data_IF_539442633973
#
_entry.id   IF_539442633973
#
_cell.length_a   1.000
_cell.length_b   1.000
_cell.length_c   1.000
_cell.angle_alpha   90.00
_cell.angle_beta   90.00
_cell.angle_gamma   90.00
#
_symmetry.space_group_name_H-M   'P 1'
#
loop_
_entity.id
_entity.type
_entity.pdbx_description
1 polymer ?
2 non-polymer ?
3 non-polymer ?
4 water ?
#
# COMPACT_ATOMS: atom_id res chain seq x y z
N UNK A 3 26.16 0.39 1.11
CA UNK A 3 24.89 1.06 0.85
C UNK A 3 24.24 1.61 2.11
N UNK A 4 23.74 2.84 2.05
CA UNK A 4 23.08 3.48 3.19
C UNK A 4 21.61 3.74 2.87
N UNK A 5 20.73 2.87 3.35
CA UNK A 5 19.28 2.92 3.04
C UNK A 5 18.49 3.38 4.27
N UNK A 6 17.73 4.47 4.10
CA UNK A 6 16.76 4.94 5.09
C UNK A 6 15.34 4.63 4.62
N UNK A 7 14.48 4.15 5.52
CA UNK A 7 13.07 4.00 5.22
C UNK A 7 12.25 4.89 6.14
N UNK A 8 11.37 5.70 5.56
CA UNK A 8 10.51 6.59 6.31
C UNK A 8 9.07 6.06 6.27
N UNK A 9 8.35 6.25 7.37
CA UNK A 9 7.01 5.72 7.47
C UNK A 9 6.28 6.55 8.51
N UNK A 10 5.29 7.32 8.05
CA UNK A 10 4.51 8.17 8.94
C UNK A 10 3.68 7.32 9.89
N UNK A 11 3.56 7.79 11.13
CA UNK A 11 2.83 7.09 12.20
C UNK A 11 1.34 7.38 12.08
N UNK A 12 0.54 6.32 11.95
CA UNK A 12 -0.91 6.46 11.86
C UNK A 12 -1.26 7.73 11.11
N UNK A 13 -0.74 7.83 9.89
CA UNK A 13 -0.95 8.98 9.00
C UNK A 13 -2.27 9.76 9.02
N UNK A 14 -3.37 9.11 8.61
CA UNK A 14 -4.65 9.81 8.55
C UNK A 14 -5.12 10.22 9.92
N UNK A 15 -5.01 9.33 10.88
CA UNK A 15 -5.45 9.67 12.23
C UNK A 15 -4.58 10.76 12.82
N UNK A 16 -3.29 10.75 12.51
CA UNK A 16 -2.43 11.78 13.08
C UNK A 16 -2.73 13.13 12.45
N UNK A 17 -2.98 13.17 11.14
CA UNK A 17 -3.45 14.38 10.50
C UNK A 17 -4.72 14.88 11.16
N UNK A 18 -5.65 13.97 11.48
CA UNK A 18 -6.91 14.39 12.07
C UNK A 18 -6.71 14.98 13.46
N UNK A 19 -5.86 14.35 14.27
CA UNK A 19 -5.56 14.88 15.60
C UNK A 19 -4.77 16.17 15.52
N UNK A 20 -3.93 16.31 14.50
CA UNK A 20 -3.20 17.58 14.35
C UNK A 20 -4.14 18.70 13.93
N UNK A 21 -5.06 18.45 13.00
CA UNK A 21 -6.00 19.48 12.59
C UNK A 21 -7.11 19.74 13.60
N UNK A 22 -7.37 18.82 14.54
CA UNK A 22 -8.43 19.02 15.54
C UNK A 22 -7.89 18.77 16.94
N UNK A 23 -7.44 19.84 17.62
CA UNK A 23 -6.92 19.70 18.99
C UNK A 23 -7.81 18.86 19.90
N UNK A 24 -9.13 18.95 19.70
CA UNK A 24 -10.03 18.28 20.60
C UNK A 24 -10.02 16.77 20.42
N UNK A 25 -9.35 16.27 19.39
CA UNK A 25 -9.20 14.84 19.14
C UNK A 25 -7.90 14.27 19.69
N UNK A 26 -6.97 15.12 20.12
CA UNK A 26 -5.66 14.65 20.54
C UNK A 26 -5.78 13.85 21.82
N UNK A 27 -4.87 12.88 21.96
CA UNK A 27 -4.86 12.02 23.11
C UNK A 27 -5.98 11.02 23.18
N UNK A 28 -6.96 11.09 22.28
CA UNK A 28 -8.07 10.16 22.28
C UNK A 28 -8.00 9.19 21.11
N UNK A 29 -8.66 8.04 21.19
CA UNK A 29 -8.65 7.11 20.06
C UNK A 29 -9.36 7.70 18.84
N UNK A 30 -8.65 7.75 17.72
CA UNK A 30 -9.21 8.25 16.48
C UNK A 30 -9.06 7.14 15.44
N UNK A 31 -10.17 6.86 14.73
CA UNK A 31 -10.27 5.78 13.77
C UNK A 31 -10.78 6.38 12.49
N UNK A 32 -9.97 6.35 11.46
CA UNK A 32 -10.32 6.91 10.16
C UNK A 32 -10.67 5.71 9.28
N UNK A 33 -11.77 5.81 8.53
CA UNK A 33 -12.21 4.72 7.68
C UNK A 33 -13.58 4.99 7.05
N UNK A 34 -14.15 3.93 6.48
CA UNK A 34 -15.43 4.06 5.79
C UNK A 34 -16.59 4.03 6.76
N UNK A 35 -17.40 5.07 6.79
CA UNK A 35 -18.51 5.13 7.72
C UNK A 35 -19.84 4.54 7.26
N UNK A 36 -19.85 3.97 6.07
CA UNK A 36 -21.08 3.41 5.51
C UNK A 36 -21.15 1.98 6.05
N UNK A 37 -21.94 1.13 5.40
CA UNK A 37 -22.11 -0.24 5.84
C UNK A 37 -21.00 -1.26 5.91
N UNK A 38 -20.31 -1.44 4.80
CA UNK A 38 -19.21 -2.38 4.76
C UNK A 38 -17.92 -1.62 4.98
N UNK A 39 -18.01 -0.47 5.66
CA UNK A 39 -16.79 0.29 5.88
C UNK A 39 -15.69 -0.45 6.60
N UNK A 40 -14.48 -0.08 6.28
CA UNK A 40 -13.28 -0.74 6.79
C UNK A 40 -12.36 0.31 7.39
N UNK A 41 -11.67 -0.05 8.48
CA UNK A 41 -10.75 0.91 9.10
C UNK A 41 -9.60 1.17 8.14
N UNK A 42 -9.35 2.45 7.85
CA UNK A 42 -8.18 2.78 7.06
C UNK A 42 -6.97 2.81 7.96
N UNK A 43 -7.05 3.60 9.03
CA UNK A 43 -5.99 3.65 10.01
C UNK A 43 -6.61 4.12 11.32
N UNK A 44 -5.89 3.92 12.43
CA UNK A 44 -6.35 4.41 13.71
C UNK A 44 -5.15 4.73 14.57
N UNK A 45 -5.33 5.71 15.46
CA UNK A 45 -4.24 6.19 16.28
C UNK A 45 -3.82 5.13 17.30
N UNK A 46 -2.72 5.42 18.00
CA UNK A 46 -2.12 4.38 18.85
C UNK A 46 -2.94 4.17 20.13
N UNK A 47 -3.57 5.24 20.62
CA UNK A 47 -4.65 5.06 21.59
C UNK A 47 -5.65 4.01 21.09
N UNK A 48 -6.20 4.19 19.89
CA UNK A 48 -7.23 3.27 19.39
C UNK A 48 -6.68 1.85 19.24
N UNK A 49 -5.41 1.70 18.86
CA UNK A 49 -4.85 0.36 18.74
C UNK A 49 -4.79 -0.33 20.09
N UNK A 50 -4.65 0.44 21.18
CA UNK A 50 -4.68 -0.21 22.48
C UNK A 50 -6.01 -0.96 22.70
N UNK A 51 -7.10 -0.53 22.05
CA UNK A 51 -8.40 -1.19 22.16
C UNK A 51 -8.52 -2.42 21.28
N UNK A 52 -7.48 -2.74 20.51
CA UNK A 52 -7.54 -3.86 19.59
C UNK A 52 -7.91 -3.51 18.18
N UNK A 53 -8.12 -2.22 17.85
CA UNK A 53 -8.47 -1.82 16.51
C UNK A 53 -7.21 -1.80 15.63
N UNK A 54 -7.33 -2.24 14.39
CA UNK A 54 -6.24 -2.18 13.43
C UNK A 54 -6.82 -1.92 12.04
N UNK A 55 -5.94 -1.65 11.08
CA UNK A 55 -6.43 -1.38 9.73
C UNK A 55 -6.97 -2.65 9.09
N UNK A 56 -7.87 -2.44 8.14
CA UNK A 56 -8.63 -3.46 7.42
C UNK A 56 -9.68 -4.07 8.31
N UNK A 57 -9.77 -3.66 9.55
CA UNK A 57 -10.81 -4.24 10.37
C UNK A 57 -12.14 -3.59 10.00
N UNK A 58 -13.22 -4.38 9.96
CA UNK A 58 -14.53 -3.79 9.70
C UNK A 58 -14.87 -2.74 10.74
N UNK A 59 -15.54 -1.68 10.30
CA UNK A 59 -15.75 -0.53 11.18
C UNK A 59 -16.77 -0.83 12.26
N UNK A 60 -17.75 -1.69 12.02
CA UNK A 60 -18.72 -1.91 13.08
C UNK A 60 -18.08 -2.66 14.23
N UNK A 61 -17.13 -3.55 13.94
CA UNK A 61 -16.33 -4.16 15.00
C UNK A 61 -15.53 -3.13 15.77
N UNK A 62 -14.69 -2.36 15.07
CA UNK A 62 -13.96 -1.27 15.73
C UNK A 62 -14.87 -0.45 16.65
N UNK A 63 -16.09 -0.12 16.20
CA UNK A 63 -17.02 0.63 17.05
C UNK A 63 -17.41 -0.18 18.28
N UNK A 64 -17.55 -1.50 18.12
CA UNK A 64 -17.84 -2.36 19.27
C UNK A 64 -16.69 -2.34 20.27
N UNK A 65 -15.44 -2.43 19.78
CA UNK A 65 -14.27 -2.46 20.65
C UNK A 65 -14.05 -1.14 21.36
N UNK A 66 -14.55 -0.04 20.79
CA UNK A 66 -14.20 1.31 21.24
C UNK A 66 -15.37 2.27 21.05
N UNK A 67 -16.47 2.02 21.77
CA UNK A 67 -17.69 2.82 21.52
C UNK A 67 -17.50 4.31 21.70
N UNK A 68 -16.59 4.74 22.57
CA UNK A 68 -16.39 6.18 22.75
C UNK A 68 -15.40 6.76 21.76
N UNK A 69 -14.81 5.94 20.90
CA UNK A 69 -13.87 6.42 19.93
C UNK A 69 -14.38 7.51 19.02
N UNK A 70 -13.47 8.31 18.48
CA UNK A 70 -13.79 9.26 17.41
C UNK A 70 -13.61 8.56 16.07
N UNK A 71 -14.70 8.37 15.34
CA UNK A 71 -14.70 7.71 14.03
C UNK A 71 -14.90 8.76 12.95
N UNK A 72 -13.97 8.80 11.99
CA UNK A 72 -13.91 9.83 10.97
C UNK A 72 -13.90 9.22 9.56
N UNK A 73 -14.39 9.94 8.57
CA UNK A 73 -14.28 9.48 7.18
C UNK A 73 -12.93 9.86 6.60
N UNK A 74 -12.65 9.36 5.40
CA UNK A 74 -11.33 9.51 4.79
C UNK A 74 -11.30 10.84 4.05
N UNK A 75 -10.61 11.84 4.61
CA UNK A 75 -10.40 13.14 3.96
C UNK A 75 -9.20 13.05 3.02
N UNK A 76 -9.42 12.38 1.89
CA UNK A 76 -8.35 12.03 0.96
C UNK A 76 -7.54 13.24 0.54
N UNK A 77 -8.20 14.34 0.21
CA UNK A 77 -7.47 15.46 -0.37
C UNK A 77 -6.58 16.17 0.66
N UNK A 78 -7.05 16.29 1.90
CA UNK A 78 -6.22 16.84 2.97
C UNK A 78 -4.99 15.97 3.21
N UNK A 79 -5.20 14.65 3.24
CA UNK A 79 -4.09 13.72 3.41
C UNK A 79 -3.07 13.86 2.28
N UNK A 80 -3.54 14.06 1.05
CA UNK A 80 -2.60 14.21 -0.05
C UNK A 80 -1.84 15.53 0.01
N UNK A 81 -2.49 16.60 0.48
CA UNK A 81 -1.76 17.81 0.81
C UNK A 81 -0.57 17.48 1.71
N UNK A 82 -0.87 16.90 2.87
CA UNK A 82 0.22 16.68 3.83
C UNK A 82 1.28 15.76 3.24
N UNK A 83 0.87 14.78 2.42
CA UNK A 83 1.84 13.87 1.81
C UNK A 83 2.79 14.62 0.88
N UNK A 84 2.28 15.63 0.16
CA UNK A 84 3.17 16.36 -0.73
C UNK A 84 4.13 17.23 0.07
N UNK A 85 3.66 17.82 1.15
CA UNK A 85 4.59 18.67 1.90
C UNK A 85 5.57 17.86 2.72
N UNK A 86 5.37 16.55 2.84
CA UNK A 86 6.39 15.67 3.40
C UNK A 86 7.38 15.19 2.33
N UNK A 87 6.86 14.76 1.19
CA UNK A 87 7.76 14.28 0.15
C UNK A 87 8.67 15.39 -0.35
N UNK A 88 8.24 16.65 -0.21
CA UNK A 88 9.13 17.75 -0.55
C UNK A 88 10.41 17.73 0.29
N UNK A 89 10.25 17.62 1.61
CA UNK A 89 11.41 17.45 2.48
C UNK A 89 12.25 16.23 2.06
N UNK A 90 11.58 15.13 1.74
CA UNK A 90 12.29 13.91 1.37
C UNK A 90 13.16 14.10 0.13
N UNK A 91 12.67 14.83 -0.85
CA UNK A 91 13.45 15.07 -2.07
C UNK A 91 14.51 16.15 -1.87
N UNK A 92 14.24 17.08 -0.96
CA UNK A 92 15.21 18.12 -0.63
C UNK A 92 16.42 17.49 0.07
N UNK A 93 16.22 16.41 0.80
CA UNK A 93 17.32 15.75 1.46
C UNK A 93 18.20 15.06 0.42
N UNK A 94 17.58 14.34 -0.51
CA UNK A 94 18.31 13.68 -1.59
C UNK A 94 17.32 13.41 -2.70
N UNK A 95 17.78 13.39 -3.96
CA UNK A 95 16.87 13.06 -5.06
C UNK A 95 16.55 11.58 -5.14
N UNK A 96 17.35 10.72 -4.52
CA UNK A 96 17.17 9.28 -4.63
C UNK A 96 16.09 8.80 -3.66
N UNK A 97 14.85 9.14 -3.99
CA UNK A 97 13.67 8.80 -3.20
C UNK A 97 12.80 7.84 -4.01
N UNK A 98 12.48 6.68 -3.43
CA UNK A 98 11.53 5.74 -4.02
C UNK A 98 10.22 5.78 -3.23
N UNK A 99 9.25 6.62 -3.62
CA UNK A 99 7.91 6.53 -3.02
C UNK A 99 7.35 5.12 -2.99
N UNK A 100 6.86 4.72 -1.82
CA UNK A 100 6.15 3.46 -1.62
C UNK A 100 4.65 3.71 -1.57
N UNK A 101 4.25 4.79 -0.88
CA UNK A 101 2.84 5.05 -0.69
C UNK A 101 2.72 6.47 -0.20
N UNK A 102 1.46 6.89 0.00
CA UNK A 102 1.17 8.26 0.42
C UNK A 102 1.96 8.61 1.65
N UNK A 103 2.34 7.62 2.44
CA UNK A 103 3.10 7.86 3.67
C UNK A 103 4.38 7.04 3.82
N UNK A 104 4.90 6.45 2.76
CA UNK A 104 6.11 5.66 2.91
C UNK A 104 7.07 5.90 1.76
N UNK A 105 8.34 6.12 2.11
CA UNK A 105 9.39 6.24 1.09
C UNK A 105 10.64 5.51 1.55
N UNK A 106 11.49 5.17 0.58
CA UNK A 106 12.87 4.84 0.83
C UNK A 106 13.75 5.97 0.30
N UNK A 107 14.87 6.20 0.97
CA UNK A 107 15.92 7.09 0.51
C UNK A 107 17.23 6.32 0.45
N UNK A 108 17.97 6.50 -0.63
CA UNK A 108 19.32 5.96 -0.80
C UNK A 108 20.29 7.09 -0.51
N UNK A 109 20.75 7.16 0.73
CA UNK A 109 21.66 8.23 1.16
C UNK A 109 23.11 7.75 1.23
N UNK A 110 23.45 6.67 0.51
CA UNK A 110 24.82 6.18 0.51
C UNK A 110 25.83 7.26 0.12
N UNK A 111 25.45 8.17 -0.77
CA UNK A 111 26.33 9.24 -1.24
C UNK A 111 25.93 10.60 -0.69
N UNK A 112 25.48 10.64 0.57
CA UNK A 112 25.17 11.90 1.24
C UNK A 112 26.18 12.11 2.35
N UNK A 113 26.55 13.35 2.59
CA UNK A 113 27.57 13.66 3.57
C UNK A 113 27.20 13.37 5.01
N UNK A 114 26.07 13.90 5.45
CA UNK A 114 25.68 13.70 6.84
C UNK A 114 25.52 12.22 7.13
N UNK A 115 25.76 11.85 8.39
CA UNK A 115 25.57 10.47 8.79
C UNK A 115 24.08 10.12 8.73
N UNK A 116 23.74 8.91 8.29
CA UNK A 116 22.32 8.51 8.22
C UNK A 116 21.54 8.81 9.49
N UNK A 117 22.14 8.64 10.66
CA UNK A 117 21.46 8.93 11.91
C UNK A 117 21.09 10.41 12.00
N UNK A 118 22.04 11.29 11.68
CA UNK A 118 21.75 12.72 11.63
C UNK A 118 20.70 13.02 10.56
N UNK A 119 20.71 12.24 9.47
CA UNK A 119 19.76 12.47 8.39
C UNK A 119 18.34 12.14 8.86
N UNK A 120 18.17 11.00 9.52
CA UNK A 120 16.87 10.64 10.06
C UNK A 120 16.41 11.66 11.10
N UNK A 121 17.33 12.13 11.94
CA UNK A 121 16.97 13.19 12.86
C UNK A 121 16.50 14.43 12.13
N UNK A 122 17.09 14.71 10.96
CA UNK A 122 16.65 15.91 10.25
C UNK A 122 15.30 15.69 9.57
N UNK A 123 15.06 14.48 9.05
CA UNK A 123 13.74 14.15 8.53
C UNK A 123 12.69 14.37 9.63
N UNK A 124 12.92 13.76 10.80
CA UNK A 124 12.00 13.91 11.92
C UNK A 124 11.74 15.36 12.25
N UNK A 125 12.82 16.14 12.46
CA UNK A 125 12.66 17.53 12.86
C UNK A 125 11.91 18.32 11.80
N UNK A 126 12.38 18.23 10.56
CA UNK A 126 11.76 18.95 9.44
C UNK A 126 10.29 18.63 9.26
N UNK A 127 9.93 17.36 9.46
CA UNK A 127 8.55 16.92 9.29
C UNK A 127 7.68 17.43 10.45
N UNK A 128 8.15 17.31 11.69
CA UNK A 128 7.33 17.78 12.79
C UNK A 128 7.24 19.29 12.82
N UNK A 129 8.26 19.98 12.34
CA UNK A 129 8.17 21.44 12.27
C UNK A 129 7.16 21.85 11.20
N UNK A 130 7.10 21.11 10.10
CA UNK A 130 6.25 21.48 8.97
C UNK A 130 4.79 21.07 9.16
N UNK A 131 4.53 19.97 9.88
CA UNK A 131 3.20 19.39 9.93
C UNK A 131 2.72 19.03 11.33
N UNK A 132 3.60 19.00 12.33
CA UNK A 132 3.18 18.58 13.65
C UNK A 132 3.14 17.08 13.86
N UNK A 133 3.53 16.29 12.87
CA UNK A 133 3.40 14.84 12.90
C UNK A 133 4.76 14.18 13.11
N UNK A 134 4.72 12.97 13.66
CA UNK A 134 5.93 12.18 13.89
C UNK A 134 6.08 11.12 12.81
N UNK A 135 7.34 10.74 12.55
CA UNK A 135 7.67 9.80 11.48
C UNK A 135 8.65 8.78 12.04
N UNK A 136 8.39 7.50 11.79
CA UNK A 136 9.32 6.48 12.19
C UNK A 136 10.32 6.23 11.06
N UNK A 137 11.60 6.16 11.45
CA UNK A 137 12.68 6.07 10.47
C UNK A 137 13.52 4.84 10.75
N UNK A 138 13.86 4.13 9.68
CA UNK A 138 14.72 2.96 9.77
C UNK A 138 15.99 3.25 8.99
N UNK A 139 17.10 2.64 9.43
CA UNK A 139 18.42 2.83 8.83
C UNK A 139 19.07 1.46 8.72
N UNK A 140 19.58 1.15 7.55
CA UNK A 140 20.28 -0.13 7.38
C UNK A 140 21.08 -0.05 6.08
N UNK A 141 21.46 -1.23 5.57
CA UNK A 141 22.12 -1.37 4.28
C UNK A 141 21.22 -2.04 3.25
N UNK A 142 19.91 -2.07 3.50
CA UNK A 142 18.97 -2.85 2.71
C UNK A 142 17.66 -2.09 2.67
N UNK A 143 16.79 -2.48 1.73
CA UNK A 143 15.41 -2.02 1.82
C UNK A 143 14.63 -2.84 2.84
N UNK A 144 14.78 -4.17 2.80
CA UNK A 144 14.07 -5.05 3.73
C UNK A 144 14.41 -4.69 5.17
N UNK A 145 15.70 -4.51 5.46
CA UNK A 145 16.10 -4.19 6.81
C UNK A 145 15.69 -2.77 7.20
N UNK A 146 15.82 -1.83 6.28
CA UNK A 146 15.47 -0.46 6.63
C UNK A 146 13.98 -0.33 6.96
N UNK A 147 13.13 -1.09 6.28
CA UNK A 147 11.71 -1.02 6.60
C UNK A 147 11.38 -1.82 7.86
N UNK A 148 12.09 -2.93 8.12
CA UNK A 148 12.01 -3.53 9.44
C UNK A 148 12.35 -2.52 10.52
N UNK A 149 13.44 -1.78 10.32
CA UNK A 149 13.87 -0.84 11.34
C UNK A 149 12.89 0.31 11.51
N UNK A 150 12.17 0.70 10.46
CA UNK A 150 11.24 1.80 10.59
C UNK A 150 9.97 1.42 11.34
N UNK A 151 9.52 0.19 11.13
CA UNK A 151 8.32 -0.30 11.75
C UNK A 151 8.59 -0.81 13.16
N UNK A 152 9.85 -1.02 13.50
CA UNK A 152 10.22 -1.55 14.82
C UNK A 152 9.84 -0.78 16.09
N UNK A 153 10.43 0.39 16.28
CA UNK A 153 10.12 1.23 17.42
C UNK A 153 9.14 2.15 16.74
N UNK A 154 8.10 1.51 16.23
CA UNK A 154 7.01 2.12 15.46
C UNK A 154 6.49 3.52 15.71
N UNK A 155 5.90 3.80 16.86
CA UNK A 155 5.51 5.20 17.09
C UNK A 155 6.71 6.09 17.41
N UNK A 156 6.98 7.04 16.52
CA UNK A 156 8.10 7.96 16.67
C UNK A 156 9.39 7.20 16.90
N UNK A 157 9.63 6.20 16.07
CA UNK A 157 10.81 5.39 16.18
C UNK A 157 12.02 5.86 15.40
N UNK A 158 13.13 5.22 15.68
CA UNK A 158 14.41 5.47 15.05
C UNK A 158 15.21 4.24 15.41
N UNK A 159 15.69 3.52 14.40
CA UNK A 159 16.43 2.30 14.66
C UNK A 159 17.40 2.06 13.53
N UNK A 160 18.63 1.74 13.89
CA UNK A 160 19.65 1.29 12.93
C UNK A 160 19.72 -0.21 13.01
N UNK A 161 19.92 -0.86 11.87
CA UNK A 161 20.24 -2.28 11.82
C UNK A 161 21.51 -2.38 10.99
N UNK A 162 22.65 -2.58 11.66
CA UNK A 162 23.91 -2.88 10.99
C UNK A 162 24.03 -4.38 10.79
N UNK A 163 25.07 -4.77 10.06
CA UNK A 163 25.36 -6.16 9.70
C UNK A 163 25.67 -7.14 10.83
N UNK A 164 26.43 -6.70 11.84
CA UNK A 164 26.77 -7.59 12.94
C UNK A 164 25.50 -8.28 13.40
N UNK A 165 24.42 -7.52 13.39
CA UNK A 165 23.12 -8.02 13.79
C UNK A 165 22.51 -8.54 12.51
N UNK A 166 23.11 -9.58 11.96
CA UNK A 166 22.62 -10.16 10.73
C UNK A 166 21.90 -11.03 11.75
N UNK A 167 21.12 -12.07 11.27
CA UNK A 167 19.76 -12.53 11.54
C UNK A 167 19.53 -12.74 13.02
N UNK A 168 20.54 -12.54 13.84
CA UNK A 168 20.38 -12.80 15.25
C UNK A 168 19.20 -12.02 15.84
N UNK A 169 19.19 -10.72 15.60
CA UNK A 169 18.14 -9.85 16.08
C UNK A 169 16.78 -10.14 15.46
N UNK A 170 16.75 -10.80 14.32
CA UNK A 170 15.49 -11.13 13.66
C UNK A 170 14.84 -12.38 14.20
N UNK A 171 15.60 -13.24 14.88
CA UNK A 171 15.08 -14.53 15.37
C UNK A 171 13.72 -14.40 16.06
N UNK A 172 13.54 -13.57 17.09
CA UNK A 172 12.25 -13.58 17.82
C UNK A 172 11.10 -12.95 17.08
N UNK A 173 11.34 -12.38 15.90
CA UNK A 173 10.30 -11.76 15.12
C UNK A 173 9.24 -12.80 14.76
N UNK A 174 7.97 -12.56 15.07
CA UNK A 174 6.91 -13.39 14.50
C UNK A 174 6.85 -13.16 13.00
N UNK A 175 6.76 -14.26 12.24
CA UNK A 175 6.70 -14.15 10.79
C UNK A 175 5.42 -13.49 10.31
N UNK A 176 4.56 -13.15 11.26
CA UNK A 176 3.36 -12.40 10.93
C UNK A 176 3.93 -11.04 10.54
N UNK A 177 4.96 -10.59 11.26
CA UNK A 177 5.65 -9.34 11.02
C UNK A 177 6.77 -9.51 10.00
N UNK A 178 6.78 -10.63 9.31
CA UNK A 178 7.78 -10.90 8.28
C UNK A 178 8.02 -9.62 7.51
N UNK A 179 6.93 -8.92 7.16
CA UNK A 179 6.99 -7.69 6.37
C UNK A 179 7.28 -8.05 4.93
N UNK A 180 8.41 -8.72 4.70
CA UNK A 180 8.86 -9.04 3.37
C UNK A 180 7.74 -9.56 2.49
N UNK A 181 7.16 -10.70 2.87
CA UNK A 181 6.04 -11.28 2.13
C UNK A 181 5.16 -12.06 3.11
N UNK A 182 4.16 -11.38 3.67
CA UNK A 182 3.25 -11.97 4.63
C UNK A 182 1.81 -11.76 4.24
N UNK A 183 0.88 -12.27 5.06
CA UNK A 183 -0.58 -12.17 4.88
C UNK A 183 -0.98 -13.02 3.66
N UNK A 184 -0.03 -13.78 3.08
CA UNK A 184 -0.32 -14.82 2.15
C UNK A 184 0.14 -16.20 2.67
N UNK A 185 1.04 -16.21 3.66
CA UNK A 185 1.47 -17.39 4.37
C UNK A 185 1.26 -17.19 5.86
N UNK A 186 0.28 -16.35 6.21
CA UNK A 186 -0.07 -16.19 7.62
C UNK A 186 -0.26 -17.54 8.28
N UNK A 187 -0.93 -18.47 7.59
CA UNK A 187 -1.28 -19.75 8.16
C UNK A 187 -0.50 -20.93 7.59
N UNK A 188 -0.25 -20.99 6.27
CA UNK A 188 0.49 -22.12 5.72
C UNK A 188 1.89 -22.25 6.29
N UNK A 189 2.26 -21.39 7.22
CA UNK A 189 3.44 -21.52 8.05
C UNK A 189 3.05 -21.75 9.52
N UNK A 190 2.05 -21.02 10.01
CA UNK A 190 1.42 -21.36 11.28
C UNK A 190 0.71 -22.72 11.22
N UNK A 191 0.40 -23.21 10.02
CA UNK A 191 -0.20 -24.53 9.90
C UNK A 191 0.85 -25.64 9.88
N UNK A 192 2.02 -25.39 9.31
CA UNK A 192 3.06 -26.41 9.19
C UNK A 192 4.06 -26.26 10.33
N UNK A 193 3.71 -25.43 11.33
CA UNK A 193 4.31 -25.53 12.64
C UNK A 193 5.40 -24.52 12.97
N UNK A 194 5.87 -23.71 12.03
CA UNK A 194 6.92 -22.72 12.29
C UNK A 194 6.24 -21.34 12.31
N UNK A 195 6.64 -20.50 13.25
CA UNK A 195 6.02 -19.19 13.40
C UNK A 195 7.02 -18.06 13.55
N UNK A 196 8.13 -18.30 14.21
CA UNK A 196 9.15 -17.28 14.35
C UNK A 196 10.16 -17.40 13.21
N UNK A 197 10.66 -16.24 12.77
CA UNK A 197 11.78 -16.21 11.83
C UNK A 197 12.81 -17.22 12.29
N UNK A 198 13.03 -17.31 13.59
CA UNK A 198 13.86 -18.36 14.16
C UNK A 198 13.49 -19.73 13.62
N UNK A 199 12.24 -20.14 13.79
CA UNK A 199 11.85 -21.46 13.31
C UNK A 199 11.97 -21.59 11.80
N UNK A 200 12.01 -20.47 11.07
CA UNK A 200 12.23 -20.56 9.63
C UNK A 200 13.60 -20.07 9.18
N UNK A 201 14.38 -19.53 10.10
CA UNK A 201 15.70 -19.03 9.74
C UNK A 201 16.51 -20.11 9.04
N UNK A 202 16.71 -19.97 7.74
CA UNK A 202 17.47 -20.94 7.00
C UNK A 202 17.06 -22.34 7.43
N UNK A 203 15.80 -22.69 7.18
CA UNK A 203 15.30 -24.00 7.58
C UNK A 203 15.73 -25.07 6.58
N UNK A 212 6.23 -23.95 -2.28
CA UNK A 212 5.57 -22.86 -1.53
C UNK A 212 5.90 -21.46 -2.06
N UNK A 213 5.06 -20.94 -2.95
CA UNK A 213 5.22 -19.60 -3.45
C UNK A 213 6.28 -19.45 -4.52
N UNK A 214 7.28 -20.35 -4.49
CA UNK A 214 8.37 -20.43 -5.47
C UNK A 214 9.04 -19.08 -5.63
N UNK A 215 8.75 -18.17 -4.71
CA UNK A 215 9.49 -16.93 -4.52
C UNK A 215 10.35 -17.03 -3.27
N UNK A 216 10.54 -18.24 -2.74
CA UNK A 216 11.33 -18.41 -1.53
C UNK A 216 12.77 -17.94 -1.65
N UNK A 217 13.31 -17.90 -2.87
CA UNK A 217 14.67 -17.39 -3.03
C UNK A 217 14.76 -15.94 -2.58
N UNK A 218 13.64 -15.20 -2.63
CA UNK A 218 13.60 -13.90 -1.98
C UNK A 218 13.59 -14.06 -0.46
N UNK A 219 12.60 -14.82 0.04
CA UNK A 219 12.39 -14.94 1.48
C UNK A 219 13.58 -15.51 2.24
N UNK A 220 14.05 -16.69 1.82
CA UNK A 220 15.25 -17.25 2.42
C UNK A 220 16.44 -16.31 2.31
N UNK A 221 16.49 -15.49 1.26
CA UNK A 221 17.59 -14.53 1.18
C UNK A 221 17.33 -13.31 2.04
N UNK A 222 16.08 -12.82 2.04
CA UNK A 222 15.73 -11.62 2.79
C UNK A 222 15.97 -11.81 4.28
N UNK A 223 15.69 -13.02 4.78
CA UNK A 223 15.89 -13.32 6.20
C UNK A 223 17.34 -13.13 6.56
N UNK A 224 18.24 -13.37 5.61
CA UNK A 224 19.63 -13.07 5.84
C UNK A 224 19.81 -11.58 5.64
N UNK A 225 21.05 -11.13 5.56
CA UNK A 225 21.25 -9.70 5.44
C UNK A 225 21.17 -9.20 4.01
N UNK A 226 20.62 -10.01 3.10
CA UNK A 226 20.86 -9.87 1.67
C UNK A 226 19.54 -9.56 0.98
N UNK A 227 19.55 -8.43 0.26
CA UNK A 227 18.41 -7.96 -0.48
C UNK A 227 18.91 -7.50 -1.84
N UNK A 228 19.72 -6.45 -1.84
CA UNK A 228 20.34 -5.91 -3.04
C UNK A 228 19.40 -5.16 -4.00
N UNK A 229 18.10 -5.25 -3.80
CA UNK A 229 17.18 -4.56 -4.68
C UNK A 229 17.46 -3.06 -4.49
N UNK A 230 17.51 -2.30 -5.57
CA UNK A 230 17.88 -0.89 -5.47
C UNK A 230 16.69 0.02 -5.22
N UNK A 231 16.95 1.10 -4.52
CA UNK A 231 15.95 2.11 -4.29
C UNK A 231 15.67 2.55 -5.72
N UNK A 232 14.43 2.42 -6.17
CA UNK A 232 14.09 2.76 -7.55
C UNK A 232 13.41 4.10 -7.82
N UNK A 233 14.19 5.14 -8.05
CA UNK A 233 13.61 6.41 -8.37
C UNK A 233 13.05 6.18 -9.74
N UNK A 234 12.15 7.04 -10.19
CA UNK A 234 11.63 6.88 -11.55
C UNK A 234 10.83 5.61 -11.86
N UNK A 235 10.05 5.12 -10.92
CA UNK A 235 9.22 3.95 -11.17
C UNK A 235 8.01 4.44 -11.94
N UNK A 236 7.75 3.87 -13.10
CA UNK A 236 6.62 4.31 -13.90
C UNK A 236 5.65 3.15 -14.10
N UNK A 237 4.40 3.38 -13.69
CA UNK A 237 3.31 2.43 -13.91
C UNK A 237 2.60 2.83 -15.21
N UNK A 238 2.53 1.91 -16.17
CA UNK A 238 1.84 2.20 -17.42
C UNK A 238 0.40 1.71 -17.41
N UNK A 239 0.14 0.61 -16.71
CA UNK A 239 -1.14 -0.06 -16.75
C UNK A 239 -1.49 -0.51 -15.34
N UNK A 240 -2.78 -0.59 -15.04
CA UNK A 240 -3.27 -1.28 -13.84
C UNK A 240 -4.55 -1.98 -14.23
N UNK A 241 -4.67 -3.26 -13.89
CA UNK A 241 -5.87 -3.97 -14.31
C UNK A 241 -6.14 -5.21 -13.48
N UNK A 242 -7.23 -5.88 -13.82
CA UNK A 242 -7.63 -7.13 -13.19
C UNK A 242 -8.44 -7.94 -14.18
N UNK A 243 -8.29 -9.27 -14.14
CA UNK A 243 -9.10 -10.14 -14.98
C UNK A 243 -9.47 -11.39 -14.20
N UNK A 244 -10.38 -12.16 -14.79
CA UNK A 244 -10.93 -13.37 -14.19
C UNK A 244 -11.26 -14.31 -15.33
N UNK A 245 -10.68 -15.51 -15.29
CA UNK A 245 -11.14 -16.63 -16.10
C UNK A 245 -12.49 -17.09 -15.57
N UNK A 246 -13.43 -17.36 -16.45
CA UNK A 246 -14.77 -17.63 -15.93
C UNK A 246 -14.98 -19.13 -15.70
N UNK A 247 -15.99 -19.43 -14.86
CA UNK A 247 -16.37 -20.81 -14.55
C UNK A 247 -16.92 -21.52 -15.78
N UNK A 248 -17.71 -20.83 -16.59
CA UNK A 248 -18.22 -21.40 -17.82
C UNK A 248 -18.30 -20.30 -18.86
N UNK A 249 -18.34 -20.70 -20.13
CA UNK A 249 -18.46 -19.75 -21.22
C UNK A 249 -19.79 -19.00 -21.12
N UNK A 250 -19.81 -17.79 -21.67
CA UNK A 250 -21.01 -16.98 -21.53
C UNK A 250 -21.05 -15.96 -22.65
N UNK A 251 -22.28 -15.56 -23.01
CA UNK A 251 -22.51 -14.38 -23.83
C UNK A 251 -23.41 -13.40 -23.11
N UNK A 252 -23.52 -13.54 -21.80
CA UNK A 252 -24.44 -12.76 -20.98
C UNK A 252 -23.72 -11.51 -20.49
N UNK A 253 -23.88 -10.42 -21.26
CA UNK A 253 -23.27 -9.15 -20.89
C UNK A 253 -23.55 -8.79 -19.43
N UNK A 254 -24.66 -9.26 -18.86
CA UNK A 254 -24.99 -8.88 -17.49
C UNK A 254 -23.96 -9.38 -16.49
N UNK A 255 -23.57 -10.65 -16.58
CA UNK A 255 -22.63 -11.19 -15.60
C UNK A 255 -21.23 -10.69 -15.90
N UNK A 256 -20.91 -10.51 -17.18
CA UNK A 256 -19.67 -9.86 -17.55
C UNK A 256 -19.56 -8.51 -16.87
N UNK A 257 -20.64 -7.74 -16.89
CA UNK A 257 -20.62 -6.40 -16.34
C UNK A 257 -20.57 -6.43 -14.81
N UNK A 258 -21.15 -7.45 -14.17
CA UNK A 258 -20.94 -7.56 -12.72
C UNK A 258 -19.47 -7.70 -12.40
N UNK A 259 -18.78 -8.54 -13.19
CA UNK A 259 -17.34 -8.66 -13.02
C UNK A 259 -16.67 -7.31 -13.21
N UNK A 260 -17.03 -6.60 -14.29
CA UNK A 260 -16.46 -5.29 -14.55
C UNK A 260 -16.66 -4.34 -13.36
N UNK A 261 -17.84 -4.39 -12.74
CA UNK A 261 -18.10 -3.62 -11.52
C UNK A 261 -17.05 -3.89 -10.45
N UNK A 262 -16.86 -5.17 -10.11
CA UNK A 262 -15.91 -5.50 -9.06
C UNK A 262 -14.47 -5.14 -9.46
N UNK A 263 -14.16 -5.29 -10.75
CA UNK A 263 -12.87 -4.83 -11.26
C UNK A 263 -12.68 -3.35 -11.03
N UNK A 264 -13.67 -2.54 -11.41
CA UNK A 264 -13.68 -1.10 -11.16
C UNK A 264 -13.33 -0.76 -9.72
N UNK A 265 -13.92 -1.48 -8.77
CA UNK A 265 -13.58 -1.21 -7.38
C UNK A 265 -12.11 -1.49 -7.11
N UNK A 266 -11.61 -2.64 -7.54
CA UNK A 266 -10.20 -2.96 -7.29
C UNK A 266 -9.28 -1.93 -7.95
N UNK A 267 -9.55 -1.59 -9.21
CA UNK A 267 -8.68 -0.70 -9.95
C UNK A 267 -8.71 0.70 -9.36
N UNK A 268 -9.90 1.15 -8.94
CA UNK A 268 -9.98 2.43 -8.27
C UNK A 268 -9.10 2.43 -7.04
N UNK A 269 -9.17 1.36 -6.25
CA UNK A 269 -8.38 1.35 -5.04
C UNK A 269 -6.88 1.42 -5.36
N UNK A 270 -6.45 0.76 -6.43
CA UNK A 270 -5.03 0.81 -6.76
C UNK A 270 -4.60 2.18 -7.27
N UNK A 271 -5.45 2.81 -8.10
CA UNK A 271 -5.15 4.18 -8.55
C UNK A 271 -5.01 5.11 -7.35
N UNK A 272 -6.00 5.09 -6.46
CA UNK A 272 -5.99 5.98 -5.30
C UNK A 272 -4.74 5.76 -4.46
N UNK A 273 -4.36 4.48 -4.27
CA UNK A 273 -3.18 4.16 -3.49
C UNK A 273 -1.90 4.65 -4.17
N UNK A 274 -1.88 4.65 -5.50
CA UNK A 274 -0.72 5.11 -6.26
C UNK A 274 -0.69 6.63 -6.45
N UNK A 275 -1.75 7.31 -6.03
CA UNK A 275 -1.84 8.75 -6.19
C UNK A 275 -1.83 9.03 -7.69
N UNK A 276 -2.71 8.36 -8.40
CA UNK A 276 -2.81 8.49 -9.84
C UNK A 276 -4.22 8.60 -10.35
N UNK A 277 -4.34 9.11 -11.58
CA UNK A 277 -5.62 9.26 -12.25
C UNK A 277 -5.43 8.60 -13.59
N UNK A 278 -6.51 8.34 -14.31
CA UNK A 278 -6.39 7.67 -15.59
C UNK A 278 -7.33 8.32 -16.60
N UNK A 279 -7.06 8.08 -17.89
CA UNK A 279 -7.90 8.60 -18.95
C UNK A 279 -8.26 7.58 -20.03
N UNK A 280 -7.68 6.39 -20.00
CA UNK A 280 -8.08 5.36 -20.94
C UNK A 280 -8.52 4.12 -20.18
N UNK A 281 -9.66 3.56 -20.57
CA UNK A 281 -10.17 2.33 -19.97
C UNK A 281 -10.24 1.27 -21.06
N UNK A 282 -9.75 0.08 -20.76
CA UNK A 282 -9.70 -1.01 -21.71
C UNK A 282 -10.46 -2.20 -21.14
N UNK A 283 -11.30 -2.81 -21.97
CA UNK A 283 -11.96 -4.07 -21.65
C UNK A 283 -11.37 -5.15 -22.52
N UNK A 284 -11.11 -6.30 -21.91
CA UNK A 284 -10.50 -7.46 -22.53
C UNK A 284 -11.40 -8.68 -22.34
N UNK A 285 -11.59 -9.44 -23.42
CA UNK A 285 -12.22 -10.75 -23.35
C UNK A 285 -11.31 -11.79 -24.00
N UNK A 286 -11.41 -13.02 -23.49
CA UNK A 286 -10.88 -14.19 -24.18
C UNK A 286 -12.07 -14.99 -24.65
N UNK A 287 -12.14 -15.26 -25.96
CA UNK A 287 -13.27 -15.96 -26.55
C UNK A 287 -12.99 -17.46 -26.66
N UNK A 288 -14.02 -18.20 -27.05
CA UNK A 288 -13.94 -19.67 -26.99
C UNK A 288 -12.96 -20.27 -27.99
N UNK A 289 -12.50 -19.52 -29.00
CA UNK A 289 -11.46 -20.00 -29.89
C UNK A 289 -10.08 -19.50 -29.49
N UNK A 290 -9.90 -19.12 -28.22
CA UNK A 290 -8.62 -18.79 -27.61
C UNK A 290 -8.06 -17.43 -28.04
N UNK A 291 -8.86 -16.59 -28.68
CA UNK A 291 -8.42 -15.26 -29.09
C UNK A 291 -8.68 -14.25 -27.98
N UNK A 292 -7.82 -13.22 -27.90
CA UNK A 292 -7.99 -12.11 -26.99
C UNK A 292 -8.43 -10.88 -27.78
N UNK A 293 -9.51 -10.27 -27.32
CA UNK A 293 -10.06 -9.06 -27.92
C UNK A 293 -10.05 -7.97 -26.86
N UNK A 294 -9.53 -6.80 -27.21
CA UNK A 294 -9.59 -5.63 -26.33
C UNK A 294 -10.11 -4.42 -27.08
N UNK A 295 -10.95 -3.64 -26.42
CA UNK A 295 -11.36 -2.35 -26.92
C UNK A 295 -11.24 -1.32 -25.80
N UNK A 296 -10.79 -0.12 -26.15
CA UNK A 296 -10.56 0.92 -25.16
C UNK A 296 -11.25 2.21 -25.56
N UNK A 297 -11.55 3.02 -24.56
CA UNK A 297 -12.09 4.36 -24.75
C UNK A 297 -11.22 5.34 -23.97
N UNK A 298 -11.03 6.51 -24.55
CA UNK A 298 -10.30 7.60 -23.89
C UNK A 298 -11.28 8.73 -23.58
N UNK A 299 -11.18 9.29 -22.37
CA UNK A 299 -12.08 10.34 -21.92
C UNK A 299 -11.26 11.60 -21.62
N UNK A 300 -11.94 12.74 -21.65
CA UNK A 300 -11.27 14.04 -21.59
C UNK A 300 -10.75 14.35 -20.19
N UNK A 301 -11.54 14.02 -19.17
CA UNK A 301 -11.25 14.38 -17.80
C UNK A 301 -10.70 13.17 -17.03
N UNK A 302 -9.56 13.37 -16.39
CA UNK A 302 -8.98 12.38 -15.48
C UNK A 302 -10.05 11.79 -14.55
N UNK A 303 -9.99 10.47 -14.36
CA UNK A 303 -10.93 9.77 -13.47
C UNK A 303 -10.21 8.76 -12.62
N UNK A 304 -10.74 8.53 -11.43
CA UNK A 304 -10.13 7.59 -10.50
C UNK A 304 -11.15 6.85 -9.70
N UNK A 305 -12.37 7.35 -9.70
CA UNK A 305 -13.46 6.77 -8.92
C UNK A 305 -14.06 5.49 -9.51
N UNK A 306 -14.12 4.47 -8.66
CA UNK A 306 -14.73 3.18 -9.00
C UNK A 306 -15.92 3.28 -9.95
N UNK A 307 -16.89 4.15 -9.64
CA UNK A 307 -18.07 4.22 -10.51
C UNK A 307 -17.79 4.94 -11.83
N UNK A 308 -16.80 5.84 -11.88
CA UNK A 308 -16.46 6.47 -13.16
C UNK A 308 -15.82 5.47 -14.11
N UNK A 309 -14.80 4.76 -13.63
CA UNK A 309 -14.19 3.69 -14.40
C UNK A 309 -15.24 2.68 -14.86
N UNK A 310 -16.04 2.19 -13.90
CA UNK A 310 -17.14 1.28 -14.23
C UNK A 310 -18.03 1.83 -15.33
N UNK A 311 -18.35 3.13 -15.30
CA UNK A 311 -19.26 3.66 -16.31
C UNK A 311 -18.64 3.57 -17.69
N UNK A 312 -17.36 3.92 -17.81
CA UNK A 312 -16.69 3.80 -19.10
C UNK A 312 -16.64 2.34 -19.56
N UNK A 313 -16.33 1.44 -18.63
CA UNK A 313 -16.18 0.03 -18.98
C UNK A 313 -17.50 -0.58 -19.41
N UNK A 314 -18.54 -0.41 -18.59
CA UNK A 314 -19.91 -0.76 -18.93
C UNK A 314 -20.31 -0.24 -20.30
N UNK A 315 -20.02 1.04 -20.56
CA UNK A 315 -20.27 1.59 -21.87
C UNK A 315 -19.59 0.81 -22.96
N UNK A 316 -18.30 0.52 -22.78
CA UNK A 316 -17.55 -0.21 -23.79
C UNK A 316 -18.19 -1.57 -24.05
N UNK A 317 -18.54 -2.30 -22.98
CA UNK A 317 -19.10 -3.64 -23.14
C UNK A 317 -20.42 -3.59 -23.91
N UNK A 318 -21.30 -2.68 -23.53
CA UNK A 318 -22.61 -2.59 -24.15
C UNK A 318 -22.66 -2.42 -25.67
N UNK A 319 -21.66 -1.73 -26.22
CA UNK A 319 -21.62 -1.48 -27.66
C UNK A 319 -20.55 -2.33 -28.34
N UNK A 320 -20.37 -3.56 -27.85
CA UNK A 320 -19.37 -4.44 -28.42
C UNK A 320 -19.88 -5.43 -29.47
N UNK A 321 -21.02 -6.04 -29.23
CA UNK A 321 -21.51 -7.07 -30.12
C UNK A 321 -20.70 -8.36 -30.16
N UNK A 322 -20.71 -9.06 -29.04
CA UNK A 322 -19.97 -10.33 -28.87
C UNK A 322 -20.36 -11.35 -29.91
N UNK A 323 -19.40 -11.70 -30.76
CA UNK A 323 -19.63 -12.69 -31.82
C UNK A 323 -19.44 -14.10 -31.28
N UNK A 324 -18.57 -14.30 -30.29
CA UNK A 324 -18.27 -15.62 -29.78
C UNK A 324 -18.42 -15.64 -28.26
N UNK A 325 -18.50 -16.86 -27.72
CA UNK A 325 -18.63 -17.01 -26.27
C UNK A 325 -17.36 -16.53 -25.58
N UNK A 326 -17.53 -16.06 -24.35
CA UNK A 326 -16.47 -15.46 -23.56
C UNK A 326 -16.13 -16.41 -22.42
N UNK A 327 -14.84 -16.56 -22.12
CA UNK A 327 -14.39 -17.35 -20.98
C UNK A 327 -13.45 -16.57 -20.07
N UNK A 328 -13.06 -15.37 -20.45
CA UNK A 328 -12.30 -14.52 -19.56
C UNK A 328 -12.75 -13.09 -19.75
N UNK A 329 -12.82 -12.35 -18.66
CA UNK A 329 -13.17 -10.94 -18.68
C UNK A 329 -12.12 -10.20 -17.87
N UNK A 330 -11.66 -9.06 -18.38
CA UNK A 330 -10.72 -8.24 -17.66
C UNK A 330 -10.93 -6.77 -17.95
N UNK A 331 -10.56 -5.93 -16.98
CA UNK A 331 -10.67 -4.49 -17.10
C UNK A 331 -9.28 -3.89 -16.92
N UNK A 332 -8.97 -2.83 -17.64
CA UNK A 332 -7.65 -2.21 -17.53
C UNK A 332 -7.68 -0.69 -17.70
N UNK A 333 -6.80 -0.02 -16.97
CA UNK A 333 -6.71 1.44 -17.06
C UNK A 333 -5.28 1.84 -17.38
N UNK A 334 -5.15 2.85 -18.22
CA UNK A 334 -3.85 3.34 -18.69
C UNK A 334 -3.98 4.83 -18.96
N UNK A 335 -2.93 5.41 -19.53
CA UNK A 335 -2.90 6.84 -19.84
C UNK A 335 -3.03 7.64 -18.55
N UNK A 336 -2.03 7.46 -17.69
CA UNK A 336 -2.13 7.82 -16.29
C UNK A 336 -1.56 9.20 -16.03
N UNK A 337 -2.03 9.81 -14.94
CA UNK A 337 -1.63 11.14 -14.54
C UNK A 337 -0.17 11.13 -14.09
N UNK A 338 0.46 12.30 -13.98
CA UNK A 338 1.91 12.34 -13.71
C UNK A 338 2.27 12.09 -12.24
N UNK A 339 3.58 12.03 -12.02
CA UNK A 339 4.28 11.67 -10.77
C UNK A 339 3.56 10.57 -9.99
#
# INVERSE_FOLDING_TARGET
MKRKIIHVDMDAFFASIEQQDNPEYRGKPVIVGGLSGRGVVSTCSYEARKYGIHSAMPMYMAKKLCPQGIFLPVRRKRYEEVSEQIFRILYDITPFVEPVSIDEAYLDVTHVDKNPEDIALEIKKRVKDATGLTVSVGISYNKFLAKLASDWNKPDGLMVITEDMVPEILKPLPVTKVHGIGEKSAEKLRSIGIETVEDLLKLPQENLIELFGKTGVEIYNRIRGIDERPVETMREIKSIGKEKTLEKDTKNKELLIQHLKEFSEIVSEELIKERLYCRTVTVKIKTADFAVHTKSKTVDKYIRFSEDIYEVAKGILEEWKLEQYVRLIGLSVSNLSPVKYEQLSFLDKRLVKVIKAGNLAEEINKRIGKKIIKKGSELLKDNK
#
